data_IF_277768122670
#
_entry.id   IF_277768122670
#
_cell.length_a   1.000
_cell.length_b   1.000
_cell.length_c   1.000
_cell.angle_alpha   90.00
_cell.angle_beta   90.00
_cell.angle_gamma   90.00
#
_symmetry.space_group_name_H-M   'P 1'
#
loop_
_entity.id
_entity.type
_entity.pdbx_description
1 polymer ?
#
# COMPACT_ATOMS: atom_id res chain seq x y z
N UNK A 1 7.47 -6.69 -3.33
CA UNK A 1 6.36 -6.29 -4.37
C UNK A 1 5.17 -7.52 -4.47
N UNK A 2 4.35 -7.47 -4.02
CA UNK A 2 3.49 -8.57 -4.34
C UNK A 2 2.56 -8.59 -5.90
N UNK A 3 2.19 -9.58 -6.53
CA UNK A 3 2.02 -9.91 -7.92
C UNK A 3 0.18 -9.51 -7.71
N UNK A 4 -0.76 -8.93 -8.40
CA UNK A 4 -2.10 -9.19 -8.18
C UNK A 4 -2.46 -10.31 -9.02
N UNK A 5 -3.27 -11.42 -8.05
CA UNK A 5 -3.76 -12.62 -8.34
C UNK A 5 -4.48 -12.64 -9.52
N UNK A 6 -5.16 -11.72 -9.89
CA UNK A 6 -6.32 -11.85 -10.72
C UNK A 6 -5.60 -11.14 -12.27
N UNK A 7 -4.49 -10.49 -11.91
CA UNK A 7 -3.79 -10.00 -13.53
C UNK A 7 -2.61 -9.98 -13.64
N UNK A 8 -1.71 -10.61 -12.22
CA UNK A 8 -0.76 -10.83 -12.64
C UNK A 8 0.44 -9.61 -12.57
N UNK A 9 -0.10 -8.16 -12.89
CA UNK A 9 0.59 -6.83 -12.27
C UNK A 9 0.99 -6.64 -10.95
N UNK A 10 1.90 -5.93 -11.18
CA UNK A 10 2.57 -5.78 -9.27
C UNK A 10 1.68 -4.57 -8.85
N UNK A 11 1.25 -4.75 -7.33
CA UNK A 11 0.43 -4.04 -6.64
C UNK A 11 1.58 -2.99 -6.00
N UNK A 12 0.99 -2.07 -5.60
CA UNK A 12 1.31 -0.99 -4.65
C UNK A 12 0.59 -1.50 -3.00
N UNK A 13 1.21 -1.04 -1.81
CA UNK A 13 1.11 -0.87 -0.76
C UNK A 13 -0.50 -0.39 -0.77
N UNK A 14 -1.43 -1.14 0.48
CA UNK A 14 -2.59 -0.87 0.34
C UNK A 14 -2.33 -0.52 2.16
N UNK A 15 -3.22 0.80 2.85
CA UNK A 15 -3.00 1.27 4.22
C UNK A 15 -5.02 1.85 3.90
N UNK A 16 -4.67 1.30 5.52
CA UNK A 16 -5.75 1.91 6.37
C UNK A 16 -6.39 2.89 7.69
N UNK A 17 -6.99 3.85 7.57
CA UNK A 17 -6.84 4.80 8.78
C UNK A 17 -6.40 6.40 7.92
N UNK A 18 -5.79 7.22 8.66
CA UNK A 18 -5.49 8.80 8.53
C UNK A 18 -4.42 8.52 7.83
N UNK A 19 -3.75 8.82 6.79
CA UNK A 19 -2.68 8.86 6.58
C UNK A 19 -1.89 9.87 6.59
N UNK A 20 -0.93 10.13 6.88
CA UNK A 20 0.33 10.57 7.05
C UNK A 20 0.22 11.91 5.27
N UNK A 21 1.09 13.11 5.77
CA UNK A 21 0.85 13.36 4.34
C UNK A 21 1.60 12.51 3.06
N UNK A 22 3.02 12.01 3.36
CA UNK A 22 3.62 11.34 2.51
C UNK A 22 3.02 10.59 1.89
N UNK A 23 2.26 9.87 2.42
CA UNK A 23 1.56 8.42 2.40
C UNK A 23 0.53 9.15 1.81
N UNK A 24 -0.47 10.41 1.56
CA UNK A 24 -1.33 10.75 0.48
C UNK A 24 -0.83 11.37 -0.70
N UNK A 25 0.75 12.18 -0.53
CA UNK A 25 1.44 12.30 -1.97
C UNK A 25 1.96 10.96 -2.39
N UNK A 26 2.19 9.86 -1.75
CA UNK A 26 2.34 8.80 -2.92
C UNK A 26 1.50 7.79 -3.28
N UNK A 27 -0.11 8.15 -3.05
CA UNK A 27 -1.01 8.09 -3.28
C UNK A 27 -1.55 8.99 -4.35
N UNK A 28 -1.59 10.17 -3.88
CA UNK A 28 -1.50 11.09 -5.39
C UNK A 28 -0.80 10.19 -6.85
N UNK A 29 0.20 9.94 -6.62
CA UNK A 29 1.30 9.16 -7.56
C UNK A 29 1.15 8.12 -7.61
N UNK A 30 0.29 7.59 -7.67
CA UNK A 30 -0.12 5.70 -7.61
C UNK A 30 1.07 4.69 -7.39
N UNK A 31 1.68 5.20 -6.13
CA UNK A 31 2.47 3.86 -5.43
C UNK A 31 2.23 3.52 -4.07
N UNK A 32 0.92 3.98 -3.81
CA UNK A 32 0.02 3.45 -2.91
C UNK A 32 -0.89 4.09 -2.68
N UNK A 33 -1.85 2.99 -2.12
CA UNK A 33 -3.51 2.79 -2.41
C UNK A 33 -3.95 3.09 -0.37
N UNK A 34 -5.07 3.77 -0.96
CA UNK A 34 -5.78 4.18 0.46
C UNK A 34 -6.91 3.36 0.70
N UNK A 35 -7.11 2.64 1.45
CA UNK A 35 -8.65 1.73 1.73
C UNK A 35 -9.18 2.13 2.50
N UNK A 36 -9.28 3.79 2.75
CA UNK A 36 -10.37 4.50 3.69
C UNK A 36 -9.84 4.01 5.21
N UNK A 37 -10.66 4.75 6.09
CA UNK A 37 -10.43 5.11 7.23
C UNK A 37 -11.07 3.80 8.03
N UNK A 38 -12.08 2.77 7.57
CA UNK A 38 -11.92 1.51 8.34
C UNK A 38 -11.21 0.48 8.07
N UNK A 39 -10.57 -0.37 8.80
CA UNK A 39 -10.15 -1.48 8.58
C UNK A 39 -11.04 -2.94 8.79
N UNK A 40 -11.14 -3.47 7.62
CA UNK A 40 -12.12 -4.88 7.79
C UNK A 40 -11.58 -5.58 8.32
N UNK A 41 -12.29 -6.95 9.10
CA UNK A 41 -11.73 -8.06 9.64
C UNK A 41 -10.96 -8.53 9.06
N UNK A 42 -10.48 -8.60 8.24
CA UNK A 42 -9.48 -9.27 6.59
C UNK A 42 -8.63 -8.13 5.63
N UNK A 43 -8.15 -6.86 6.64
CA UNK A 43 -7.77 -5.93 5.58
C UNK A 43 -6.89 -6.37 4.41
N UNK A 44 -7.19 -5.55 2.93
CA UNK A 44 -6.14 -6.26 2.28
C UNK A 44 -5.16 -5.71 2.44
N UNK A 45 -3.82 -5.90 1.64
CA UNK A 45 -2.42 -4.64 2.03
C UNK A 45 -1.74 -4.34 0.78
N UNK A 46 -2.57 -5.13 -0.45
CA UNK A 46 -2.14 -4.71 -1.78
C UNK A 46 -3.20 -4.33 -2.59
N UNK A 47 -2.99 -3.49 -3.76
CA UNK A 47 -3.85 -3.26 -4.76
C UNK A 47 -2.67 -3.11 -5.86
N UNK A 48 -3.35 -3.28 -7.35
CA UNK A 48 -2.98 -3.19 -8.49
C UNK A 48 -3.52 -1.75 -9.05
N UNK A 49 -2.91 -1.49 -10.56
CA UNK A 49 -3.49 -0.31 -10.68
C UNK A 49 -5.37 -1.10 -11.80
N UNK A 50 -5.37 -2.33 -11.84
CA UNK A 50 -6.76 -2.09 -11.77
C UNK A 50 -7.54 -2.12 -10.85
N UNK A 51 -7.42 -2.03 -9.51
CA UNK A 51 -8.51 -2.08 -8.36
C UNK A 51 -8.30 -3.39 -7.35
N UNK A 52 -7.86 -4.47 -8.12
CA UNK A 52 -8.47 -5.54 -7.40
C UNK A 52 -7.63 -5.41 -6.08
N UNK A 53 -7.99 -5.73 -5.00
CA UNK A 53 -7.32 -5.51 -3.69
C UNK A 53 -7.45 -7.22 -2.97
N UNK A 54 -6.34 -7.52 -2.28
CA UNK A 54 -5.51 -8.83 -1.83
C UNK A 54 -4.88 -8.81 -0.91
N UNK A 55 -4.94 -9.96 0.18
CA UNK A 55 -3.72 -9.77 1.13
C UNK A 55 -2.66 -10.90 0.95
N UNK A 56 -1.60 -10.27 0.87
CA UNK A 56 -0.35 -11.31 0.96
C UNK A 56 0.22 -11.05 2.70
N UNK A 57 0.65 -12.68 2.73
CA UNK A 57 0.68 -12.67 4.06
C UNK A 57 2.73 -12.25 4.44
N UNK A 58 3.34 -12.34 3.54
CA UNK A 58 4.40 -11.79 3.43
C UNK A 58 4.65 -10.12 4.05
N UNK A 59 4.47 -10.07 5.48
CA UNK A 59 4.24 -8.39 5.97
C UNK A 59 5.96 -8.01 6.15
N UNK A 60 7.12 -8.69 5.38
CA UNK A 60 8.53 -8.04 5.32
C UNK A 60 8.51 -7.26 4.64
N UNK A 61 8.18 -7.85 3.25
CA UNK A 61 7.70 -7.47 2.05
C UNK A 61 6.89 -6.48 1.61
N UNK A 62 5.80 -6.21 2.47
CA UNK A 62 4.98 -5.15 2.63
C UNK A 62 5.75 -3.93 3.65
N UNK A 63 6.04 -4.22 4.57
CA UNK A 63 6.76 -3.25 5.28
C UNK A 63 7.87 -2.66 4.99
N UNK A 64 8.73 -3.09 3.97
CA UNK A 64 9.67 -2.48 3.29
C UNK A 64 9.27 -1.86 2.21
N UNK A 65 8.49 -2.49 1.17
CA UNK A 65 7.86 -1.61 0.62
C UNK A 65 7.10 -0.22 0.72
N UNK A 66 6.65 -0.45 1.31
CA UNK A 66 5.54 0.70 2.47
C UNK A 66 6.43 1.58 2.98
N UNK A 67 7.47 1.40 3.78
CA UNK A 67 8.62 2.00 4.16
C UNK A 67 9.61 2.79 3.00
N UNK A 68 9.90 2.08 1.74
CA UNK A 68 10.68 2.87 0.68
C UNK A 68 9.77 4.13 0.10
N UNK A 69 8.77 3.20 -0.26
CA UNK A 69 7.49 4.68 -0.65
C UNK A 69 7.64 5.77 0.36
N UNK A 70 7.18 5.51 1.48
CA UNK A 70 7.09 6.29 2.28
C UNK A 70 8.21 7.43 2.67
N UNK A 71 9.22 6.99 2.61
CA UNK A 71 10.91 7.48 2.59
C UNK A 71 11.03 8.13 1.05
N UNK A 72 10.50 7.71 0.01
CA UNK A 72 10.61 8.44 -1.37
C UNK A 72 9.84 9.91 -1.44
N UNK A 73 8.48 9.92 -0.31
CA UNK A 73 7.91 11.09 0.14
C UNK A 73 8.57 12.29 1.15
N UNK A 74 9.55 11.89 1.64
CA UNK A 74 10.40 12.68 2.56
C UNK A 74 9.78 12.18 4.09
N UNK A 75 9.39 10.94 4.16
CA UNK A 75 8.94 10.18 5.28
C UNK A 75 9.89 9.84 6.22
N UNK A 76 10.27 9.97 7.30
CA UNK A 76 11.25 10.03 8.31
C UNK A 76 10.71 9.12 9.70
N UNK A 77 11.28 8.30 9.74
CA UNK A 77 10.85 7.71 11.49
C UNK A 77 11.56 8.34 12.29
N UNK A 78 11.47 9.02 13.65
CA UNK A 78 11.64 9.34 14.82
C UNK A 78 12.56 8.71 15.43
#
# INVERSE_FOLDING_TARGET
MSLCPECGVAGVPLIFGLPVPEALAAAQNGELALGGCLMPPRPPNWECPGGHRWRDGDETAFDERLLTVLAAHGYRPD
#
